data_IF_902263890107
#
_entry.id   IF_902263890107
#
_cell.length_a   1.000
_cell.length_b   1.000
_cell.length_c   1.000
_cell.angle_alpha   90.00
_cell.angle_beta   90.00
_cell.angle_gamma   90.00
#
_symmetry.space_group_name_H-M   'P 1'
#
loop_
_entity.id
_entity.type
_entity.pdbx_description
1 polymer ?
#
# COMPACT_ATOMS: atom_id res chain seq x y z
N UNK A 1 -8.40 -5.71 -13.16
CA UNK A 1 -7.84 -4.76 -11.73
C UNK A 1 -7.63 -5.14 -10.34
N UNK A 2 -6.91 -4.93 -9.89
CA UNK A 2 -6.97 -4.76 -8.51
C UNK A 2 -7.52 -4.52 -7.68
N UNK A 3 -8.11 -5.48 -6.85
CA UNK A 3 -8.43 -5.42 -5.10
C UNK A 3 -7.71 -5.06 -3.98
N UNK A 4 -8.29 -3.05 -3.57
CA UNK A 4 -7.23 -2.97 -2.13
C UNK A 4 -8.52 -3.32 -0.92
N UNK A 5 -8.27 -3.98 -0.02
CA UNK A 5 -8.85 -4.20 0.80
C UNK A 5 -7.94 -3.44 2.21
N UNK A 6 -8.68 -2.76 3.16
CA UNK A 6 -7.47 -2.44 4.07
C UNK A 6 -8.48 -3.16 5.25
N UNK A 7 -7.24 -4.03 6.21
CA UNK A 7 -8.01 -4.53 7.39
C UNK A 7 -7.52 -3.47 8.80
N UNK A 8 -8.33 -3.01 9.53
CA UNK A 8 -8.12 -2.04 10.57
C UNK A 8 -7.95 -2.82 11.88
N UNK A 9 -7.01 -2.53 12.74
CA UNK A 9 -6.86 -3.02 14.02
C UNK A 9 -6.49 -2.04 14.74
N UNK A 10 -7.69 -1.02 14.98
CA UNK A 10 -7.55 0.29 16.27
C UNK A 10 -6.54 1.12 15.22
N UNK A 11 -5.26 2.06 15.68
CA UNK A 11 -4.61 2.71 14.95
C UNK A 11 -3.40 2.25 13.90
N UNK A 12 -3.46 0.81 13.65
CA UNK A 12 -2.60 0.88 12.45
C UNK A 12 -3.61 -0.79 11.87
N UNK A 13 -3.00 -1.14 11.11
CA UNK A 13 -3.49 -2.73 10.31
C UNK A 13 -2.60 -2.85 9.13
N UNK A 14 -3.66 -3.55 8.16
CA UNK A 14 -2.98 -3.92 6.98
C UNK A 14 -3.34 -3.90 5.33
N UNK A 15 -3.19 -3.42 4.46
CA UNK A 15 -3.69 -2.86 3.06
C UNK A 15 -3.33 -4.06 2.53
N UNK A 16 -4.47 -4.63 2.14
CA UNK A 16 -4.04 -5.77 0.82
C UNK A 16 -4.08 -5.37 -0.49
N UNK A 17 -3.48 -5.62 -1.30
CA UNK A 17 -3.52 -5.51 -2.66
C UNK A 17 -3.64 -6.90 -3.36
N UNK A 18 -4.70 -7.23 -4.24
CA UNK A 18 -5.11 -8.47 -4.77
C UNK A 18 -5.49 -8.27 -6.08
N UNK A 19 -4.34 -9.48 -6.69
CA UNK A 19 -4.73 -9.68 -8.32
C UNK A 19 -4.94 -11.09 -8.42
N UNK A 20 -6.06 -11.08 -9.68
CA UNK A 20 -5.83 -12.72 -10.09
C UNK A 20 -7.45 -12.83 -9.88
N UNK A 21 -8.07 -14.09 -10.17
CA UNK A 21 -9.38 -14.84 -10.06
C UNK A 21 -9.49 -15.21 -8.89
N UNK A 22 -10.96 -15.77 -8.54
CA UNK A 22 -11.47 -16.39 -7.86
C UNK A 22 -10.32 -17.79 -6.83
N UNK A 23 -10.05 -18.45 -8.06
CA UNK A 23 -9.36 -19.55 -7.59
C UNK A 23 -7.96 -19.57 -7.87
N UNK A 24 -7.29 -18.37 -8.22
CA UNK A 24 -5.77 -18.30 -8.31
C UNK A 24 -5.49 -16.49 -7.75
N UNK A 25 -5.88 -16.08 -6.34
CA UNK A 25 -5.36 -15.02 -6.12
C UNK A 25 -3.94 -14.89 -5.24
N UNK A 26 -3.30 -13.50 -5.89
CA UNK A 26 -2.16 -13.38 -5.47
C UNK A 26 -1.91 -11.59 -5.21
N UNK A 27 -1.36 -11.47 -4.02
CA UNK A 27 -1.49 -10.27 -3.09
C UNK A 27 -0.10 -9.84 -2.17
N UNK A 28 -0.53 -8.71 -2.48
CA UNK A 28 0.81 -7.92 -1.59
C UNK A 28 -0.02 -7.71 -0.17
N UNK A 29 0.84 -7.55 1.24
CA UNK A 29 0.41 -7.09 2.14
C UNK A 29 1.27 -6.01 2.96
N UNK A 30 0.43 -4.48 3.18
CA UNK A 30 1.33 -4.09 3.46
C UNK A 30 0.82 -3.19 5.04
N UNK A 31 2.02 -3.34 5.98
CA UNK A 31 1.60 -2.75 7.55
C UNK A 31 1.13 -0.48 6.67
N UNK A 32 0.01 -0.87 7.54
CA UNK A 32 -0.11 1.15 7.68
C UNK A 32 -0.44 1.46 9.09
N UNK A 33 -0.12 2.55 9.83
CA UNK A 33 -0.34 3.09 10.80
C UNK A 33 -0.93 4.61 11.02
N UNK A 34 -1.85 5.18 12.08
CA UNK A 34 -2.12 6.44 11.45
C UNK A 34 -0.93 7.48 11.71
N UNK A 35 -0.51 8.65 10.77
CA UNK A 35 0.19 9.49 11.08
C UNK A 35 0.15 10.40 12.05
N UNK A 36 1.75 11.18 12.38
CA UNK A 36 0.93 12.47 13.63
C UNK A 36 0.95 13.81 12.71
N UNK A 37 0.90 14.86 13.00
CA UNK A 37 1.07 16.59 12.58
C UNK A 37 -0.14 16.50 11.99
N UNK A 38 0.50 16.88 10.56
CA UNK A 38 -0.09 16.71 9.08
C UNK A 38 -0.34 14.91 8.22
N UNK A 39 0.20 14.38 8.84
CA UNK A 39 0.12 12.90 8.35
C UNK A 39 -0.99 12.19 8.53
N UNK A 40 -2.01 11.94 7.76
CA UNK A 40 -3.17 11.09 8.33
C UNK A 40 -2.72 9.63 8.17
N UNK A 41 -1.80 8.96 7.54
CA UNK A 41 -1.23 7.72 7.77
C UNK A 41 0.16 7.50 6.98
N UNK A 42 0.67 6.59 7.39
CA UNK A 42 1.92 5.73 6.79
C UNK A 42 1.59 4.34 6.37
N UNK A 43 2.00 4.36 5.05
CA UNK A 43 1.95 3.05 4.56
C UNK A 43 3.44 2.74 4.41
N UNK A 44 3.39 1.53 4.63
CA UNK A 44 5.26 0.74 4.56
C UNK A 44 5.05 -0.71 3.80
N UNK A 45 6.31 -0.16 2.70
CA UNK A 45 6.41 -1.35 1.92
C UNK A 45 8.21 -1.40 1.45
N UNK A 46 8.23 -2.64 1.18
CA UNK A 46 9.77 -2.89 0.73
C UNK A 46 10.63 -2.18 0.35
N UNK A 47 11.31 -1.74 0.90
CA UNK A 47 13.08 -0.74 0.28
C UNK A 47 13.36 -0.77 -0.98
N UNK A 48 13.47 -2.21 -1.35
CA UNK A 48 14.43 -2.18 -3.25
C UNK A 48 13.56 -3.59 -3.49
N UNK A 49 14.01 -3.52 -5.10
CA UNK A 49 13.47 -4.21 -5.66
C UNK A 49 13.90 -5.79 -5.15
N UNK A 50 14.92 -5.97 -4.88
CA UNK A 50 15.14 -7.27 -4.41
C UNK A 50 14.83 -7.81 -3.25
N UNK A 51 14.56 -6.86 -2.13
CA UNK A 51 13.50 -7.50 -1.16
C UNK A 51 11.86 -7.73 -1.26
N UNK A 52 11.52 -7.02 -2.79
CA UNK A 52 10.32 -7.12 -3.15
C UNK A 52 10.03 -8.32 -3.89
N UNK A 53 11.09 -8.77 -4.11
CA UNK A 53 11.42 -9.63 -5.24
C UNK A 53 11.16 -11.09 -4.55
N UNK A 54 11.84 -11.28 -3.69
CA UNK A 54 11.83 -12.21 -2.33
C UNK A 54 10.22 -12.61 -1.44
N UNK A 55 9.78 -11.47 -1.44
CA UNK A 55 8.63 -11.23 -0.58
C UNK A 55 7.20 -11.75 -1.38
N UNK A 56 7.45 -11.14 -2.60
CA UNK A 56 6.75 -11.28 -3.89
C UNK A 56 6.77 -11.73 -4.85
N UNK A 57 6.95 -12.98 -5.21
CA UNK A 57 7.93 -13.76 -6.98
C UNK A 57 6.91 -13.31 -8.13
N UNK A 58 5.89 -13.39 -7.57
CA UNK A 58 4.88 -13.18 -8.53
C UNK A 58 4.64 -11.72 -9.18
N UNK A 59 5.48 -10.71 -8.87
CA UNK A 59 5.25 -9.32 -8.71
C UNK A 59 6.95 -8.88 -9.18
N UNK A 60 7.85 -9.57 -9.52
CA UNK A 60 8.75 -9.14 -9.62
C UNK A 60 9.15 -7.85 -10.92
N UNK A 61 9.72 -7.38 -10.86
CA UNK A 61 9.97 -5.64 -11.50
C UNK A 61 8.57 -4.93 -11.34
N UNK A 62 7.81 -5.29 -10.38
CA UNK A 62 6.39 -4.67 -10.33
C UNK A 62 6.12 -3.68 -9.56
N UNK A 63 7.29 -3.56 -8.49
CA UNK A 63 7.39 -3.07 -6.80
C UNK A 63 6.17 -1.57 -6.95
N UNK A 64 7.10 -0.93 -7.86
CA UNK A 64 6.81 0.78 -7.67
C UNK A 64 5.31 0.98 -8.60
N UNK A 65 4.72 -0.21 -9.46
CA UNK A 65 3.67 -0.24 -10.17
C UNK A 65 2.60 -0.20 -9.18
N UNK A 66 2.66 -1.88 -8.21
CA UNK A 66 1.77 -1.97 -7.54
C UNK A 66 1.52 -1.04 -6.46
N UNK A 67 2.90 -0.46 -5.85
CA UNK A 67 2.83 0.37 -4.48
C UNK A 67 2.03 1.68 -5.41
N UNK A 68 2.15 2.16 -6.14
CA UNK A 68 1.62 3.23 -6.25
C UNK A 68 0.19 3.08 -6.92
N UNK A 69 -0.48 1.91 -7.56
CA UNK A 69 -1.87 1.91 -7.69
C UNK A 69 -2.24 1.30 -6.33
N UNK A 70 -2.03 1.14 -4.95
CA UNK A 70 -2.84 0.85 -3.87
C UNK A 70 -2.49 2.26 -3.14
N UNK A 71 -1.59 2.95 -3.16
CA UNK A 71 -1.43 4.00 -2.38
C UNK A 71 -2.55 5.19 -3.42
N UNK A 72 -2.91 5.66 -3.92
CA UNK A 72 -3.71 5.62 -4.96
C UNK A 72 -5.36 5.39 -4.68
N UNK A 73 -5.52 3.67 -4.94
CA UNK A 73 -6.44 3.34 -4.09
C UNK A 73 -7.04 3.18 -2.75
N UNK A 74 -6.04 3.62 -1.90
CA UNK A 74 -6.28 3.55 -0.32
C UNK A 74 -6.77 5.13 -0.64
N UNK A 75 -5.93 6.07 -0.83
CA UNK A 75 -5.90 7.53 -0.13
C UNK A 75 -7.56 7.92 -1.24
N UNK A 76 -7.87 7.37 -2.56
CA UNK A 76 -9.43 7.65 -2.92
C UNK A 76 -10.47 7.03 -2.08
N UNK A 77 -10.13 5.72 -1.60
CA UNK A 77 -11.03 4.85 -0.47
C UNK A 77 -11.38 5.77 1.12
N UNK A 78 -10.35 6.37 2.01
CA UNK A 78 -10.22 6.66 2.92
C UNK A 78 -9.93 8.01 3.24
N UNK A 79 -8.76 8.64 2.44
CA UNK A 79 -8.61 9.98 2.62
C UNK A 79 -8.76 10.50 1.24
N UNK A 80 -10.08 10.92 0.61
CA UNK A 80 -9.86 11.04 -0.85
C UNK A 80 -9.25 12.97 -1.06
N UNK A 81 -9.03 13.96 -0.27
CA UNK A 81 -8.80 14.91 0.00
C UNK A 81 -6.99 15.32 0.25
N UNK A 82 -6.58 14.08 0.72
CA UNK A 82 -5.28 13.57 1.35
C UNK A 82 -4.44 14.15 0.04
N UNK A 83 -2.93 14.15 0.18
CA UNK A 83 -1.69 14.08 -1.14
C UNK A 83 -1.13 12.69 -1.18
N UNK A 84 -0.09 12.45 -1.79
CA UNK A 84 0.54 11.21 -1.36
C UNK A 84 2.23 11.61 -1.36
N UNK A 85 2.70 12.16 -0.22
CA UNK A 85 4.21 12.06 -0.23
C UNK A 85 4.62 10.15 0.25
N UNK A 86 5.82 10.70 -0.93
CA UNK A 86 6.68 9.18 -1.21
C UNK A 86 8.00 9.44 -0.61
N UNK A 87 7.95 8.36 0.31
CA UNK A 87 9.50 8.22 1.17
C UNK A 87 9.83 6.76 0.57
N UNK A 88 11.20 6.70 1.46
CA UNK A 88 12.40 5.42 1.08
C UNK A 88 11.10 4.53 1.93
N UNK A 89 10.54 3.37 1.01
CA UNK A 89 10.63 2.66 1.72
C UNK A 89 8.55 2.77 2.73
N UNK A 90 8.17 3.98 2.32
CA UNK A 90 7.09 4.63 2.65
C UNK A 90 6.25 5.32 1.76
N UNK A 91 4.48 5.69 1.83
CA UNK A 91 4.05 6.21 1.26
C UNK A 91 3.27 6.88 2.67
N UNK A 92 2.94 8.54 2.61
CA UNK A 92 2.46 9.26 3.41
C UNK A 92 1.29 9.63 2.89
N UNK A 93 0.42 9.89 3.38
CA UNK A 93 -1.26 10.04 3.32
C UNK A 93 -1.13 11.32 4.24
N UNK A 94 -1.29 12.77 3.07
CA UNK A 94 -0.82 13.77 3.94
C UNK A 94 -1.99 15.35 3.68
N UNK A 95 -2.52 15.69 5.18
CA UNK A 95 -3.46 17.07 4.59
C UNK A 95 -3.04 17.65 3.68
N UNK A 96 -3.41 18.18 2.61
CA UNK A 96 -2.92 19.05 1.55
C UNK A 96 -3.27 20.56 2.25
#
# INVERSE_FOLDING_TARGET
MAKVNIIEQGRSGKVQYIEGSLFKKKACEFYWEFGGADTVAIIWFPKSDSEWDKTYPWAVGRRMEIVKDMAEQVRKQQAPSSALKWEEGAVLLTNG
#
